data_IF_271544932751
#
_entry.id   IF_271544932751
#
_cell.length_a   1.000
_cell.length_b   1.000
_cell.length_c   1.000
_cell.angle_alpha   90.00
_cell.angle_beta   90.00
_cell.angle_gamma   90.00
#
_symmetry.space_group_name_H-M   'P 1'
#
loop_
_entity.id
_entity.type
_entity.pdbx_description
1 polymer ?
#
# COMPACT_ATOMS: atom_id res chain seq x y z
N UNK A 1 20.08 9.63 7.88
CA UNK A 1 18.70 9.13 7.50
C UNK A 1 18.13 10.47 6.88
N UNK A 2 17.51 10.05 5.92
CA UNK A 2 17.10 11.35 4.66
C UNK A 2 15.62 11.62 5.59
N UNK A 3 15.76 13.19 5.26
CA UNK A 3 14.39 13.67 6.03
C UNK A 3 12.97 13.07 5.55
N UNK A 4 13.24 12.65 4.49
CA UNK A 4 11.82 11.67 3.98
C UNK A 4 11.65 10.18 4.52
N UNK A 5 12.91 9.89 5.28
CA UNK A 5 12.51 8.53 5.78
C UNK A 5 12.22 8.72 7.60
N UNK A 6 12.58 9.93 7.82
CA UNK A 6 11.96 10.65 8.73
C UNK A 6 10.77 10.96 9.27
N UNK A 7 10.07 11.67 7.74
CA UNK A 7 8.72 11.86 8.01
C UNK A 7 7.94 10.88 7.72
N UNK A 8 8.52 9.45 6.75
CA UNK A 8 7.46 8.61 6.86
C UNK A 8 7.49 7.84 7.95
N UNK A 9 8.29 7.70 8.71
CA UNK A 9 8.20 7.47 10.68
C UNK A 9 7.34 7.57 10.70
N UNK A 10 7.56 9.03 11.06
CA UNK A 10 6.99 9.84 12.30
C UNK A 10 5.57 9.72 11.74
N UNK A 11 5.56 9.78 10.50
CA UNK A 11 3.30 10.29 10.16
C UNK A 11 2.73 8.89 10.19
N UNK A 12 3.29 7.67 10.22
CA UNK A 12 3.16 6.04 10.59
C UNK A 12 2.30 6.23 12.15
N UNK A 13 3.46 6.69 12.57
CA UNK A 13 2.93 6.69 14.33
C UNK A 13 1.67 7.42 14.31
N UNK A 14 1.40 8.64 13.42
CA UNK A 14 0.06 9.26 13.85
C UNK A 14 -0.75 8.50 13.64
N UNK A 15 -1.17 7.55 13.16
CA UNK A 15 -2.10 6.34 12.55
C UNK A 15 -2.17 5.40 12.67
N UNK A 16 -1.30 4.86 13.48
CA UNK A 16 -0.88 3.51 13.97
C UNK A 16 -2.30 2.49 14.47
N UNK A 17 -2.57 3.31 15.49
CA UNK A 17 -3.80 3.34 16.47
C UNK A 17 -4.94 2.86 15.49
N UNK A 18 -4.87 3.42 14.79
CA UNK A 18 -6.25 3.37 13.77
C UNK A 18 -5.97 2.63 12.59
N UNK A 19 -5.01 2.35 12.42
CA UNK A 19 -4.45 1.29 10.86
C UNK A 19 -5.72 0.50 10.53
N UNK A 20 -6.27 -0.10 10.81
CA UNK A 20 -7.62 -0.68 10.52
C UNK A 20 -8.89 0.08 9.90
N UNK A 21 -8.93 1.62 10.53
CA UNK A 21 -9.63 2.67 9.63
C UNK A 21 -9.15 3.20 8.42
N UNK A 22 -7.75 3.55 8.61
CA UNK A 22 -7.02 3.74 7.08
C UNK A 22 -6.84 3.20 6.65
N UNK A 23 -6.44 1.50 6.36
CA UNK A 23 -6.95 1.00 5.52
C UNK A 23 -8.57 0.55 4.37
N UNK A 24 -9.52 0.56 5.39
CA UNK A 24 -10.91 0.71 5.19
C UNK A 24 -11.14 2.00 4.40
N UNK A 25 -10.98 3.57 5.15
CA UNK A 25 -11.04 4.74 4.17
C UNK A 25 -10.08 4.73 2.89
N UNK A 26 -9.15 4.55 3.06
CA UNK A 26 -8.10 3.71 1.65
C UNK A 26 -8.84 3.23 0.42
N UNK A 27 -9.08 1.93 0.64
CA UNK A 27 -10.36 1.20 0.00
C UNK A 27 -11.69 1.79 -0.37
N UNK A 28 -12.35 2.42 0.68
CA UNK A 28 -13.50 3.40 0.45
C UNK A 28 -13.52 4.46 -0.75
N UNK A 29 -12.15 5.42 -0.94
CA UNK A 29 -11.93 6.13 -1.69
C UNK A 29 -11.89 5.80 -3.06
N UNK A 30 -10.60 4.83 -3.16
CA UNK A 30 -10.57 4.28 -4.39
C UNK A 30 -11.75 3.87 -5.00
N UNK A 31 -12.38 2.97 -4.12
CA UNK A 31 -14.09 2.26 -4.67
C UNK A 31 -15.07 3.28 -5.33
N UNK A 32 -15.05 4.04 -4.44
CA UNK A 32 -15.63 5.74 -4.60
C UNK A 32 -15.56 6.24 -5.91
N UNK A 33 -14.42 6.69 -6.17
CA UNK A 33 -13.93 7.53 -7.26
C UNK A 33 -13.72 6.44 -8.40
N UNK A 34 -12.76 5.40 -8.44
CA UNK A 34 -13.26 4.24 -9.64
C UNK A 34 -13.43 2.88 -8.98
N UNK A 35 -15.17 3.26 -9.41
CA UNK A 35 -15.48 1.58 -9.19
C UNK A 35 -15.37 0.57 -9.64
N UNK A 36 -14.69 0.75 -10.90
CA UNK A 36 -14.59 -0.50 -11.60
C UNK A 36 -13.28 -1.51 -11.26
N UNK A 37 -12.33 -0.47 -10.56
CA UNK A 37 -11.55 -1.09 -9.85
C UNK A 37 -11.48 -2.05 -8.57
N UNK A 38 -13.05 -1.85 -8.39
CA UNK A 38 -13.31 -2.99 -7.00
C UNK A 38 -13.28 -4.33 -7.37
N UNK A 39 -13.55 -4.54 -8.89
CA UNK A 39 -13.75 -5.59 -9.61
C UNK A 39 -12.08 -6.90 -9.29
N UNK A 40 -10.97 -6.03 -9.60
CA UNK A 40 -9.66 -6.24 -9.14
C UNK A 40 -9.31 -7.09 -7.39
N UNK A 41 -10.42 -6.88 -6.79
CA UNK A 41 -10.33 -7.44 -5.25
C UNK A 41 -11.45 -8.63 -5.14
N UNK A 42 -10.64 -9.27 -4.13
CA UNK A 42 -11.75 -10.19 -3.17
C UNK A 42 -12.66 -9.70 -2.95
N UNK A 43 -14.30 -10.37 -2.92
CA UNK A 43 -15.44 -9.94 -1.99
C UNK A 43 -15.10 -9.90 -0.60
N UNK A 44 -14.13 -10.61 0.12
CA UNK A 44 -14.29 -10.12 1.62
C UNK A 44 -12.54 -9.33 1.36
N UNK A 45 -12.35 -8.43 2.27
CA UNK A 45 -11.58 -7.23 2.16
C UNK A 45 -10.39 -7.33 3.79
N UNK A 46 -10.67 -8.13 4.61
CA UNK A 46 -10.20 -7.96 5.98
C UNK A 46 -8.83 -8.53 5.71
N UNK A 47 -8.68 -9.95 4.77
CA UNK A 47 -6.67 -10.19 4.87
C UNK A 47 -6.45 -9.00 3.91
N UNK A 48 -7.23 -8.32 2.79
CA UNK A 48 -6.69 -7.64 1.95
C UNK A 48 -6.58 -6.01 2.27
N UNK A 49 -6.52 -5.39 3.49
CA UNK A 49 -6.81 -4.45 4.34
C UNK A 49 -5.35 -4.98 4.85
N UNK A 50 -5.70 -5.53 5.75
CA UNK A 50 -3.87 -5.87 6.62
C UNK A 50 -2.67 -6.58 5.72
N UNK A 51 -2.81 -7.03 4.38
CA UNK A 51 -1.87 -6.91 3.37
C UNK A 51 -1.77 -5.44 2.80
N UNK A 52 -2.35 -4.48 2.55
CA UNK A 52 -1.65 -3.46 2.09
C UNK A 52 -1.14 -2.32 3.33
N UNK A 53 -1.37 -2.74 4.55
CA UNK A 53 -1.22 -2.26 5.98
C UNK A 53 0.14 -3.00 6.17
N UNK A 54 0.38 -4.42 6.23
CA UNK A 54 1.61 -4.52 6.64
C UNK A 54 2.92 -4.35 4.89
N UNK A 55 2.58 -4.16 3.92
CA UNK A 55 3.02 -4.10 2.78
C UNK A 55 3.84 -2.37 2.92
N UNK A 56 2.85 -1.27 3.40
CA UNK A 56 3.10 -0.14 4.39
C UNK A 56 4.10 0.15 5.23
N UNK A 57 4.13 -0.56 5.90
CA UNK A 57 5.11 -0.56 7.13
C UNK A 57 6.40 -1.53 7.35
N UNK A 58 6.43 -2.71 6.23
CA UNK A 58 7.47 -3.03 5.65
C UNK A 58 8.31 -1.88 4.48
N UNK A 59 7.81 -1.42 3.49
CA UNK A 59 8.35 -0.39 2.90
C UNK A 59 8.89 0.95 3.82
N UNK A 60 8.24 1.12 4.58
CA UNK A 60 8.70 2.30 5.72
C UNK A 60 9.91 1.27 6.58
N UNK A 61 9.98 0.57 6.97
CA UNK A 61 11.10 -0.09 7.61
C UNK A 61 11.84 -0.06 7.30
N UNK A 62 11.99 -0.83 5.76
CA UNK A 62 13.06 -0.91 4.60
C UNK A 62 13.77 0.18 3.58
N UNK A 63 13.36 1.34 4.04
CA UNK A 63 13.80 2.54 2.95
C UNK A 63 14.99 3.03 3.53
N UNK A 64 15.39 2.90 4.97
CA UNK A 64 17.11 2.98 4.74
C UNK A 64 18.17 2.02 4.08
N UNK A 65 17.69 0.80 3.72
CA UNK A 65 18.26 -0.45 3.09
C UNK A 65 18.08 -0.50 1.58
N UNK A 66 18.61 0.53 0.66
CA UNK A 66 17.67 0.72 -0.64
C UNK A 66 18.39 -0.79 -1.68
N UNK A 67 19.23 -1.66 -0.80
CA UNK A 67 19.09 -3.18 -1.98
C UNK A 67 17.66 -3.66 -0.83
N UNK A 68 17.67 -4.11 0.29
CA UNK A 68 16.19 -4.59 0.32
C UNK A 68 14.91 -3.76 0.22
N UNK A 69 14.83 -2.86 0.19
CA UNK A 69 13.65 -1.88 -0.82
C UNK A 69 13.85 -2.44 -2.12
N UNK A 70 14.74 -2.08 -2.72
CA UNK A 70 14.33 -2.99 -4.10
C UNK A 70 13.92 -4.25 -4.21
N UNK A 71 14.79 -5.06 -3.40
CA UNK A 71 14.38 -6.27 -3.39
C UNK A 71 12.97 -7.08 -2.78
N UNK A 72 12.71 -6.15 -2.18
CA UNK A 72 11.03 -6.05 -1.42
C UNK A 72 10.03 -5.60 -2.45
N UNK A 73 9.82 -4.67 -3.14
CA UNK A 73 9.58 -4.02 -4.08
C UNK A 73 9.35 -4.97 -5.39
N UNK A 74 10.63 -5.35 -6.15
CA UNK A 74 10.48 -6.59 -6.93
C UNK A 74 9.74 -7.65 -6.69
N UNK A 75 9.63 -7.70 -5.27
CA UNK A 75 8.55 -9.36 -5.19
C UNK A 75 7.31 -8.97 -5.29
N UNK A 76 7.18 -7.37 -4.70
CA UNK A 76 5.60 -7.26 -4.50
C UNK A 76 4.87 -6.76 -5.77
N UNK A 77 6.35 -6.63 -6.83
CA UNK A 77 5.67 -6.26 -8.55
C UNK A 77 5.11 -7.76 -9.46
N UNK A 78 6.26 -8.56 -8.54
CA UNK A 78 5.68 -10.20 -9.50
C UNK A 78 4.56 -10.27 -8.69
N UNK A 79 4.02 -10.25 -7.93
CA UNK A 79 2.84 -10.67 -7.11
C UNK A 79 1.68 -9.35 -7.90
N UNK A 80 2.11 -8.39 -8.15
CA UNK A 80 0.91 -7.60 -8.90
C UNK A 80 0.67 -8.36 -10.20
N UNK A 81 1.57 -8.45 -10.64
CA UNK A 81 1.22 -9.27 -12.35
C UNK A 81 -0.02 -10.08 -12.55
N UNK A 82 0.15 -11.16 -11.13
CA UNK A 82 -0.91 -12.17 -11.27
C UNK A 82 -2.33 -11.30 -11.33
N UNK A 83 -2.39 -10.64 -11.07
CA UNK A 83 -3.50 -9.62 -10.79
C UNK A 83 -4.24 -8.72 -11.81
N UNK A 84 -2.77 -8.98 -13.12
CA UNK A 84 -2.81 -7.99 -14.21
C UNK A 84 -2.94 -6.54 -13.57
N UNK A 85 -2.03 -5.84 -12.66
CA UNK A 85 -1.95 -4.20 -12.69
C UNK A 85 -1.26 -4.13 -13.92
N UNK A 86 -1.92 -2.90 -13.85
CA UNK A 86 -1.07 -1.81 -15.26
C UNK A 86 -1.11 -0.72 -14.57
N UNK A 87 0.35 -0.33 -14.93
CA UNK A 87 0.52 1.57 -15.03
C UNK A 87 -0.42 2.69 -14.04
N UNK A 88 -1.04 2.68 -14.80
CA UNK A 88 -3.20 3.54 -14.60
C UNK A 88 -3.27 3.12 -13.70
N UNK A 89 -3.52 1.74 -12.81
CA UNK A 89 -3.51 1.53 -11.39
C UNK A 89 -2.65 2.35 -10.56
N UNK A 90 -1.78 2.48 -10.84
CA UNK A 90 -0.74 3.17 -9.64
C UNK A 90 -1.30 4.49 -9.55
N UNK A 91 -1.50 5.20 -10.81
CA UNK A 91 -2.16 6.64 -10.77
C UNK A 91 -3.54 7.06 -9.98
N UNK A 92 -4.23 5.46 -10.15
CA UNK A 92 -5.41 5.55 -9.12
C UNK A 92 -4.76 5.39 -7.39
N UNK A 93 -4.22 4.62 -7.22
CA UNK A 93 -3.84 4.22 -6.01
C UNK A 93 -2.94 5.54 -5.02
N UNK A 94 -2.38 6.07 -6.41
CA UNK A 94 -1.49 7.60 -5.29
C UNK A 94 -2.37 8.92 -5.24
N UNK A 95 -3.81 8.68 -5.33
CA UNK A 95 -4.35 10.06 -5.44
C UNK A 95 -4.79 10.28 -4.06
#
# INVERSE_FOLDING_TARGET
>A
MSDLQRLLKESWTLVEEQQEKVAGYFYARIFLKHPGIRDMFPMTMDVQRARLLGALVTAVQTVDDPERFDEYLRALGRDHRKFQVVPEHYEVVGQ
#
